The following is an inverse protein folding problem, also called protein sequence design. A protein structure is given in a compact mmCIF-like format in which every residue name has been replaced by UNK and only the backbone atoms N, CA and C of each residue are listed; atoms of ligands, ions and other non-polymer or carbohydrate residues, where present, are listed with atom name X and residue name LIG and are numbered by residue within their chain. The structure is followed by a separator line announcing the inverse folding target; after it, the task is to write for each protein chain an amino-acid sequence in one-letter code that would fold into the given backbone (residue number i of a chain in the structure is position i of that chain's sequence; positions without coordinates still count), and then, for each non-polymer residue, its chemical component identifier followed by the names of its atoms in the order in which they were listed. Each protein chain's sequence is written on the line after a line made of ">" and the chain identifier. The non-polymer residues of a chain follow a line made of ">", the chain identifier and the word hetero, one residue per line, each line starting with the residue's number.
data_IF_660295835600
#
_entry.id   IF_660295835600
#
_cell.length_a   1.000
_cell.length_b   1.000
_cell.length_c   1.000
_cell.angle_alpha   90.00
_cell.angle_beta   90.00
_cell.angle_gamma   90.00
#
_symmetry.space_group_name_H-M   'P 1'
#
loop_
_entity.id
_entity.type
_entity.pdbx_description
1 polymer ?
#
# COMPACT_ATOMS: atom_id res chain seq x y z
N UNK A 1 23.07 24.93 17.31
CA UNK A 1 22.61 23.78 17.36
C UNK A 1 21.03 23.18 16.95
N UNK A 2 20.25 22.86 16.31
CA UNK A 2 18.63 22.66 16.64
C UNK A 2 19.28 21.08 16.79
N UNK A 3 19.05 20.40 18.06
CA UNK A 3 19.26 18.91 18.46
C UNK A 3 17.22 18.70 17.92
N UNK A 4 17.14 18.25 16.31
CA UNK A 4 15.49 17.59 16.04
C UNK A 4 15.65 16.56 17.19
N UNK A 5 14.92 16.51 18.05
CA UNK A 5 14.37 15.38 18.17
C UNK A 5 13.93 13.67 17.92
N UNK A 6 14.74 13.20 17.93
CA UNK A 6 14.48 11.66 17.18
C UNK A 6 13.42 10.99 17.69
N UNK A 7 12.79 10.76 16.90
CA UNK A 7 11.48 10.24 17.07
C UNK A 7 11.27 9.13 17.39
N UNK A 8 11.07 8.65 18.32
CA UNK A 8 10.79 7.02 18.79
C UNK A 8 11.02 6.29 18.07
N UNK A 9 11.28 5.01 17.50
CA UNK A 9 10.73 3.99 16.49
C UNK A 9 9.62 3.55 16.83
N UNK A 10 9.15 3.30 18.17
CA UNK A 10 8.20 2.72 18.77
C UNK A 10 6.36 3.38 18.55
N UNK A 11 6.74 4.91 18.18
CA UNK A 11 5.97 5.79 17.35
C UNK A 11 5.06 5.29 16.53
N UNK A 12 5.95 5.64 15.30
CA UNK A 12 6.39 5.03 13.75
C UNK A 12 6.61 3.61 13.31
N UNK A 13 7.08 2.70 14.12
CA UNK A 13 7.45 1.34 13.24
C UNK A 13 5.73 0.34 13.64
N UNK A 14 5.55 0.50 14.23
CA UNK A 14 4.23 -0.57 14.12
C UNK A 14 3.42 0.23 13.44
N UNK A 15 2.76 1.63 13.28
CA UNK A 15 1.97 1.95 12.75
C UNK A 15 1.65 1.83 11.13
N UNK A 16 3.25 2.02 10.99
CA UNK A 16 3.69 2.24 9.26
C UNK A 16 3.61 0.64 8.63
N UNK A 17 3.88 -0.11 9.24
CA UNK A 17 3.85 -1.27 8.82
C UNK A 17 1.98 -2.53 9.37
N UNK A 18 1.62 -1.64 10.13
CA UNK A 18 0.16 -1.86 9.80
C UNK A 18 -0.64 -1.51 8.30
N UNK A 19 -0.12 0.02 8.53
CA UNK A 19 -0.48 0.79 6.88
C UNK A 19 -0.21 0.10 5.77
N UNK A 20 1.15 -0.44 5.69
CA UNK A 20 1.73 -1.53 4.71
C UNK A 20 1.08 -2.51 4.47
N UNK A 21 0.26 -3.22 5.23
CA UNK A 21 -0.09 -4.37 5.13
C UNK A 21 -1.51 -4.49 4.99
N UNK A 22 -2.34 -3.24 5.41
CA UNK A 22 -4.08 -3.11 5.22
C UNK A 22 -4.26 -3.20 3.73
N UNK A 23 -3.81 -2.19 2.58
CA UNK A 23 -3.99 -2.38 1.29
C UNK A 23 -4.04 -3.84 0.26
N UNK A 24 -2.83 -4.17 0.71
CA UNK A 24 -2.09 -5.56 0.25
C UNK A 24 -3.14 -6.36 0.21
N UNK A 25 -3.47 -7.12 1.77
CA UNK A 25 -4.27 -7.89 1.86
C UNK A 25 -5.84 -7.41 1.91
N UNK A 26 -6.30 -6.73 1.69
CA UNK A 26 -7.73 -6.35 1.16
C UNK A 26 -7.47 -6.29 -0.27
N UNK A 27 -6.61 -6.37 -0.81
CA UNK A 27 -6.76 -6.28 -2.72
C UNK A 27 -6.72 -7.40 -2.96
N UNK A 28 -5.61 -8.41 -2.03
CA UNK A 28 -5.27 -9.94 -2.63
C UNK A 28 -6.26 -10.65 -1.98
N UNK A 29 -7.16 -10.83 -1.17
CA UNK A 29 -8.18 -11.25 -0.20
C UNK A 29 -9.28 -10.84 0.03
N UNK A 30 -9.59 -9.66 0.16
CA UNK A 30 -11.01 -8.80 0.79
C UNK A 30 -11.67 -8.42 -0.97
N UNK A 31 -10.87 -7.82 -1.50
CA UNK A 31 -11.81 -7.53 -2.65
C UNK A 31 -12.30 -9.11 -3.89
N UNK A 32 -11.72 -9.99 -3.40
CA UNK A 32 -12.05 -11.21 -4.27
C UNK A 32 -13.80 -11.67 -3.53
N UNK A 33 -13.57 -11.25 -2.22
CA UNK A 33 -15.47 -11.72 -1.13
C UNK A 33 -16.09 -10.65 -1.85
N UNK A 34 -15.70 -9.52 -2.01
CA UNK A 34 -16.34 -8.23 -2.12
C UNK A 34 -17.20 -8.46 -3.80
N UNK A 35 -15.93 -8.62 -4.78
CA UNK A 35 -16.72 -9.34 -5.82
C UNK A 35 -17.61 -10.34 -5.93
N UNK A 36 -17.39 -11.59 -5.35
CA UNK A 36 -18.38 -12.79 -5.26
C UNK A 36 -19.20 -12.08 -4.73
N UNK A 37 -19.37 -11.32 -3.43
CA UNK A 37 -20.70 -10.94 -2.64
C UNK A 37 -21.70 -10.10 -3.60
N UNK A 38 -20.92 -9.49 -4.66
CA UNK A 38 -21.51 -8.74 -5.58
C UNK A 38 -21.54 -9.10 -6.89
N UNK A 39 -22.20 -10.39 -6.85
CA UNK A 39 -21.92 -11.58 -8.07
C UNK A 39 -21.52 -11.50 -9.57
N UNK A 40 -20.23 -10.70 -9.30
CA UNK A 40 -19.25 -10.82 -10.54
C UNK A 40 -18.71 -12.15 -10.74
N UNK A 41 -18.85 -12.29 -12.26
CA UNK A 41 -18.14 -13.86 -12.42
C UNK A 41 -17.10 -14.29 -11.99
N UNK A 42 -16.84 -15.16 -11.59
CA UNK A 42 -15.37 -15.94 -11.03
C UNK A 42 -13.99 -16.00 -11.64
N UNK A 43 -14.12 -15.82 -12.80
CA UNK A 43 -12.96 -16.01 -14.12
C UNK A 43 -12.66 -14.49 -14.58
N UNK A 44 -13.35 -13.36 -14.34
CA UNK A 44 -13.27 -12.08 -13.95
C UNK A 44 -12.63 -11.64 -13.04
N UNK A 45 -13.25 -12.48 -11.58
CA UNK A 45 -12.49 -11.85 -10.41
C UNK A 45 -11.10 -12.13 -10.46
N UNK A 46 -10.99 -13.53 -10.74
CA UNK A 46 -9.43 -13.99 -10.92
C UNK A 46 -8.73 -13.48 -11.33
N UNK A 47 -8.81 -13.11 -13.02
CA UNK A 47 -8.42 -12.55 -14.15
C UNK A 47 -7.74 -10.98 -13.32
N UNK A 48 -8.65 -9.82 -12.94
CA UNK A 48 -8.42 -8.71 -12.71
C UNK A 48 -7.61 -8.44 -11.73
N UNK A 49 -8.02 -9.19 -9.98
CA UNK A 49 -7.00 -9.35 -8.83
C UNK A 49 -6.11 -10.40 -9.19
N UNK A 50 -5.44 -10.76 -9.72
CA UNK A 50 -4.18 -11.19 -10.13
C UNK A 50 -3.43 -10.00 -10.75
N UNK A 51 -3.76 -9.24 -11.85
CA UNK A 51 -3.20 -8.40 -12.50
C UNK A 51 -2.99 -7.27 -11.68
N UNK A 52 -3.82 -7.00 -10.84
CA UNK A 52 -3.77 -6.12 -9.69
C UNK A 52 -2.40 -6.02 -9.14
N UNK A 53 -2.27 -7.07 -8.09
CA UNK A 53 -1.11 -7.42 -8.25
C UNK A 53 0.06 -7.29 -7.99
N UNK A 54 0.31 -7.45 -9.43
CA UNK A 54 1.55 -6.76 -10.47
C UNK A 54 2.53 -5.64 -9.81
N UNK A 55 1.68 -4.85 -9.34
CA UNK A 55 2.75 -3.52 -8.96
C UNK A 55 3.93 -4.10 -7.60
N UNK A 56 3.44 -5.15 -6.66
CA UNK A 56 4.22 -5.67 -5.91
C UNK A 56 5.60 -6.60 -6.41
N UNK A 57 5.41 -6.88 -7.54
CA UNK A 57 6.03 -7.96 -8.55
C UNK A 57 7.14 -6.99 -9.40
N UNK A 58 6.66 -5.84 -9.72
CA UNK A 58 7.29 -4.84 -10.88
C UNK A 58 8.25 -3.74 -9.13
N UNK A 59 7.86 -3.64 -8.18
CA UNK A 59 8.71 -2.51 -7.51
C UNK A 59 9.67 -2.26 -7.42
N UNK A 60 11.12 -2.95 -8.03
CA UNK A 60 12.56 -3.00 -8.51
C UNK A 60 12.41 -1.96 -9.58
N UNK A 61 11.09 -1.68 -10.66
CA UNK A 61 11.28 -0.96 -11.91
C UNK A 61 11.15 0.23 -11.51
N UNK A 62 10.54 1.29 -10.32
CA UNK A 62 10.65 2.66 -9.56
C UNK A 62 10.99 2.52 -9.19
N UNK A 63 11.78 1.61 -7.87
CA UNK A 63 12.28 2.28 -6.78
C UNK A 63 13.60 2.90 -6.73
N UNK A 64 14.18 2.85 -7.89
CA UNK A 64 14.92 4.32 -8.54
C UNK A 64 14.17 5.49 -7.85
N UNK A 65 13.35 5.77 -8.45
CA UNK A 65 12.87 6.95 -9.15
C UNK A 65 12.29 7.60 -7.47
N UNK A 66 11.86 6.55 -6.77
CA UNK A 66 11.38 7.30 -5.07
C UNK A 66 12.78 8.28 -4.32
N UNK A 67 13.84 7.65 -4.60
CA UNK A 67 15.45 8.11 -4.19
C UNK A 67 15.70 9.82 -4.79
N UNK A 68 15.19 9.52 -6.60
CA UNK A 68 15.57 10.85 -7.02
C UNK A 68 14.90 12.12 -6.77
N UNK A 69 13.56 12.00 -6.52
CA UNK A 69 12.39 12.94 -6.46
C UNK A 69 11.91 13.84 -5.16
N UNK A 70 11.92 12.96 -3.54
CA UNK A 70 11.31 13.96 -2.31
C UNK A 70 12.20 12.44 -1.33
N UNK A 71 11.68 13.27 -0.26
CA UNK A 71 11.61 12.10 0.97
C UNK A 71 11.09 10.76 0.93
N UNK A 72 11.63 9.96 1.55
CA UNK A 72 11.21 8.82 1.66
C UNK A 72 9.68 9.04 2.58
N UNK A 73 9.98 9.91 3.68
CA UNK A 73 8.79 9.97 4.30
C UNK A 73 7.43 10.71 3.54
N UNK A 74 7.76 11.72 2.73
CA UNK A 74 6.89 12.49 1.68
C UNK A 74 5.94 11.60 0.82
N UNK A 75 6.88 10.26 0.56
CA UNK A 75 6.06 8.81 -0.11
C UNK A 75 4.97 8.34 0.62
N UNK A 76 5.64 7.81 1.60
CA UNK A 76 4.83 6.85 2.98
C UNK A 76 3.64 7.49 3.35
N UNK A 77 3.58 9.04 3.46
CA UNK A 77 2.11 9.82 3.81
C UNK A 77 1.60 10.20 2.29
N UNK A 78 1.68 10.48 1.57
CA UNK A 78 1.30 10.93 0.13
C UNK A 78 0.20 9.51 -0.11
N UNK A 79 1.29 8.27 -0.60
CA UNK A 79 0.86 7.38 -1.04
C UNK A 79 -0.50 6.56 0.19
N UNK A 80 -0.49 7.12 1.67
CA UNK A 80 -1.75 6.10 2.41
C UNK A 80 -2.48 7.48 2.35
N UNK A 81 -2.43 8.54 1.64
CA UNK A 81 -4.04 9.46 1.67
C UNK A 81 -4.19 9.37 0.08
N UNK A 82 -3.46 8.41 -0.30
CA UNK A 82 -3.84 8.76 -1.99
C UNK A 82 -4.86 7.33 -1.80
N UNK A 83 -4.06 6.18 -1.43
CA UNK A 83 -4.78 5.08 -0.93
C UNK A 83 -6.11 5.09 -0.02
N UNK A 84 -6.32 5.91 0.89
CA UNK A 84 -8.07 6.20 1.65
C UNK A 84 -8.21 7.05 1.16
N UNK A 85 -7.87 7.83 0.06
CA UNK A 85 -9.03 8.86 -0.84
C UNK A 85 -9.67 7.93 -1.85
N UNK A 86 -8.69 7.06 -2.30
CA UNK A 86 -9.34 6.04 -3.29
C UNK A 86 -9.68 5.04 -2.93
N UNK A 87 -10.17 4.02 -1.96
CA UNK A 87 -10.75 3.18 -1.23
C UNK A 87 -12.34 4.09 -0.69
N UNK A 88 -12.67 5.73 -0.76
CA UNK A 88 -13.67 6.07 -0.15
C UNK A 88 -14.07 6.35 -2.21
N UNK A 89 -13.20 6.26 -3.02
CA UNK A 89 -13.81 6.44 -4.45
C UNK A 89 -14.31 4.90 -5.04
N UNK A 90 -13.63 3.67 -4.34
CA UNK A 90 -14.08 2.68 -4.75
C UNK A 90 -15.56 2.65 -4.19
N UNK A 91 -15.56 2.91 -2.54
CA UNK A 91 -16.57 2.70 -2.28
C UNK A 91 -18.13 3.34 -2.62
N UNK A 92 -18.20 4.65 -3.02
CA UNK A 92 -18.93 5.15 -4.00
C UNK A 92 -19.33 4.63 -5.55
N UNK A 93 -18.36 4.01 -6.11
CA UNK A 93 -18.59 3.61 -7.24
C UNK A 93 -19.34 2.01 -7.44
N UNK A 94 -19.65 1.36 -5.82
CA UNK A 94 -20.17 0.76 -6.05
C UNK A 94 -21.71 0.61 -6.57
N UNK A 95 -21.90 2.04 -6.30
CA UNK A 95 -23.75 2.35 -6.81
C UNK A 95 -23.79 2.79 -7.79
N UNK A 96 -22.88 2.47 -8.82
CA UNK A 96 -22.77 2.48 -10.44
C UNK A 96 -23.24 1.78 -11.67
N UNK A 97 -23.60 1.59 -12.16
CA UNK A 97 -24.28 1.03 -13.37
C UNK A 97 -22.68 0.15 -13.66
N UNK A 98 -21.74 0.57 -14.12
CA UNK A 98 -20.29 -0.05 -14.14
C UNK A 98 -19.18 -0.71 -13.45
N UNK A 99 -19.82 -0.66 -12.02
CA UNK A 99 -19.19 -0.59 -10.91
C UNK A 99 -17.83 -1.59 -10.85
N UNK A 100 -18.12 -2.72 -11.78
CA UNK A 100 -16.82 -3.78 -11.72
C UNK A 100 -15.77 -2.60 -12.67
N UNK A 101 -16.00 -2.65 -13.56
CA UNK A 101 -14.76 -1.59 -14.56
C UNK A 101 -14.04 -0.42 -13.53
N UNK A 102 -14.83 0.08 -13.19
CA UNK A 102 -14.42 1.57 -11.95
C UNK A 102 -13.77 1.09 -11.00
N UNK A 103 -14.43 0.00 -10.28
CA UNK A 103 -13.52 -0.45 -8.97
C UNK A 103 -12.38 -0.99 -9.70
N UNK A 104 -12.25 -1.83 -10.78
CA UNK A 104 -10.64 -2.36 -10.96
C UNK A 104 -9.93 -1.55 -11.24
N UNK A 105 -10.30 -0.27 -11.72
CA UNK A 105 -9.21 0.70 -12.05
C UNK A 105 -8.79 1.55 -10.70
N UNK A 106 -9.59 2.13 -9.94
CA UNK A 106 -9.50 2.72 -8.73
C UNK A 106 -8.30 1.42 -7.62
N UNK A 107 -8.52 0.39 -7.67
CA UNK A 107 -8.00 -0.81 -7.20
C UNK A 107 -6.42 -0.75 -7.64
N UNK A 108 -6.56 -0.35 -8.65
CA UNK A 108 -5.28 -0.76 -9.32
C UNK A 108 -3.99 0.36 -9.09
N UNK A 109 -4.96 1.60 -8.98
CA UNK A 109 -4.08 3.10 -8.28
C UNK A 109 -3.98 2.57 -6.46
N UNK A 110 -4.95 2.06 -5.77
CA UNK A 110 -4.45 1.92 -4.93
C UNK A 110 -3.17 1.14 -4.69
N UNK A 111 -3.16 -0.32 -5.68
CA UNK A 111 -2.02 -1.24 -5.94
C UNK A 111 -0.28 -0.32 -5.97
N UNK A 112 -0.70 0.36 -7.03
CA UNK A 112 0.73 0.83 -7.26
C UNK A 112 0.77 1.79 -5.96
N UNK A 113 -0.11 2.61 -5.38
CA UNK A 113 0.20 3.33 -4.74
C UNK A 113 0.59 2.73 -2.97
N UNK A 114 -0.08 1.21 -3.13
CA UNK A 114 0.34 0.63 -1.43
C UNK A 114 1.70 -0.31 -1.93
N UNK A 115 1.99 -0.56 -3.35
CA UNK A 115 3.62 -0.80 -3.66
C UNK A 115 4.55 0.11 -3.26
N UNK A 116 4.19 1.35 -3.52
CA UNK A 116 5.53 2.39 -3.57
C UNK A 116 5.27 2.63 -2.03
N UNK A 117 4.41 2.42 -1.08
CA UNK A 117 4.32 2.78 0.04
C UNK A 117 5.11 1.52 0.61
N UNK A 118 5.16 0.87 0.38
CA UNK A 118 6.11 -0.46 1.17
C UNK A 118 7.60 -0.02 0.89
N UNK A 119 7.75 0.43 -0.67
CA UNK A 119 9.39 0.99 -0.71
C UNK A 119 9.80 1.84 0.44
N UNK A 120 9.11 2.95 0.49
CA UNK A 120 9.03 4.21 1.27
C UNK A 120 9.09 3.78 2.61
N UNK A 121 8.04 3.34 2.79
CA UNK A 121 8.24 2.59 4.68
C UNK A 121 9.51 2.03 4.88
N UNK A 122 9.77 1.04 3.81
CA UNK A 122 11.56 0.03 4.20
C UNK A 122 12.58 0.84 3.97
N UNK A 123 12.43 1.87 3.25
CA UNK A 123 13.56 2.85 2.90
C UNK A 123 13.50 3.54 4.50
N UNK A 124 12.56 4.52 4.80
CA UNK A 124 12.53 5.18 5.96
C UNK A 124 13.14 4.31 7.30
N UNK A 125 12.42 2.88 7.37
CA UNK A 125 13.11 2.58 8.05
C UNK A 125 14.67 1.94 8.38
N UNK A 126 15.39 1.44 7.32
CA UNK A 126 16.86 0.97 7.30
C UNK A 126 17.13 2.62 6.65
N UNK A 127 16.85 3.77 6.71
CA UNK A 127 17.84 4.89 7.08
C UNK A 127 18.13 5.93 8.06
N UNK A 128 16.44 5.51 8.87
CA UNK A 128 16.48 6.03 10.15
C UNK A 128 16.77 5.63 11.45
N UNK A 129 17.10 4.45 10.91
CA UNK A 129 17.52 3.12 12.41
C UNK A 129 18.59 2.71 12.26
N UNK A 130 19.30 2.86 13.30
CA UNK A 130 20.66 1.84 13.31
C UNK A 130 20.47 0.36 13.52
N UNK A 131 21.41 -0.51 13.41
CA UNK A 131 21.06 -1.54 12.93
C UNK A 131 20.91 -2.55 14.00
N UNK A 132 21.23 -2.39 15.11
CA UNK A 132 20.69 -2.59 16.75
C UNK A 132 19.37 -2.35 16.56
N UNK A 133 18.73 -1.36 16.85
CA UNK A 133 17.21 -0.51 16.26
C UNK A 133 15.89 -1.47 15.29
N UNK A 134 16.93 -1.66 14.17
CA UNK A 134 16.40 -2.19 13.01
C UNK A 134 16.44 -4.00 13.74
N UNK A 135 17.32 -4.51 14.37
CA UNK A 135 17.39 -5.63 14.82
C UNK A 135 16.18 -5.85 16.10
N UNK A 136 16.17 -5.00 16.76
CA UNK A 136 15.52 -4.74 17.63
C UNK A 136 13.33 -4.88 17.20
N UNK A 137 13.50 -3.86 16.15
CA UNK A 137 12.04 -3.76 15.45
C UNK A 137 11.55 -4.66 14.79
N UNK A 138 12.58 -5.86 14.10
CA UNK A 138 12.40 -6.37 12.92
C UNK A 138 10.76 -7.28 12.94
N UNK A 139 10.33 -7.73 14.48
CA UNK A 139 9.37 -8.78 15.13
C UNK A 139 8.55 -7.83 15.14
N UNK A 140 8.43 -6.71 15.32
CA UNK A 140 7.08 -5.55 15.39
C UNK A 140 6.79 -5.21 13.40
N UNK A 141 7.71 -5.17 12.91
CA UNK A 141 6.91 -5.16 11.34
C UNK A 141 6.03 -6.69 11.15
N UNK A 142 6.70 -7.86 11.29
CA UNK A 142 5.55 -8.73 10.89
C UNK A 142 4.84 -8.88 11.98
N UNK A 143 4.58 -8.15 13.39
CA UNK A 143 3.31 -8.81 14.32
C UNK A 143 2.25 -7.36 13.91
N UNK A 144 2.42 -6.56 13.04
CA UNK A 144 1.65 -5.25 13.00
C UNK A 144 1.55 -5.52 11.44
N UNK A 145 2.30 -6.03 10.85
CA UNK A 145 1.72 -6.22 9.44
C UNK A 145 0.37 -7.70 9.35
N UNK A 146 0.89 -8.61 10.47
CA UNK A 146 0.18 -9.52 10.51
C UNK A 146 -1.13 -9.06 11.11
N UNK A 147 -1.53 -8.13 12.17
CA UNK A 147 -2.23 -7.48 12.49
C UNK A 147 -3.34 -7.36 11.58
N UNK A 148 -2.76 -6.10 11.09
CA UNK A 148 -3.14 -6.09 9.41
C UNK A 148 -4.19 -6.82 8.62
N UNK A 149 -3.57 -8.27 8.59
CA UNK A 149 -4.21 -8.93 7.93
C UNK A 149 -5.09 -9.64 8.49
N UNK A 150 -5.08 -10.14 10.00
CA UNK A 150 -6.20 -9.99 10.91
C UNK A 150 -7.43 -9.59 10.97
N UNK A 151 -7.41 -8.06 11.06
CA UNK A 151 -8.40 -7.14 11.25
C UNK A 151 -8.81 -6.80 9.67
N UNK A 152 -7.86 -7.20 8.46
CA UNK A 152 -8.68 -6.78 7.45
C UNK A 152 -9.65 -8.46 6.96
N UNK A 153 -8.79 -9.58 7.26
CA UNK A 153 -9.25 -10.62 6.63
C UNK A 153 -10.52 -11.39 8.02
N UNK A 154 -10.26 -10.71 8.67
CA UNK A 154 -11.45 -11.82 10.52
C UNK A 154 -12.02 -10.22 10.29
N UNK A 155 -11.83 -9.51 10.94
CA UNK A 155 -12.36 -8.09 11.55
C UNK A 155 -13.55 -7.69 10.51
N UNK A 156 -12.75 -6.97 9.35
CA UNK A 156 -14.00 -6.53 8.16
C UNK A 156 -14.58 -7.66 7.59
N UNK A 157 -14.51 -8.57 7.00
CA UNK A 157 -14.74 -9.46 6.39
C UNK A 157 -16.10 -9.95 7.33
N UNK A 158 -16.09 -10.44 8.58
CA UNK A 158 -17.63 -10.53 9.41
C UNK A 158 -17.92 -9.84 9.79
N UNK A 159 -17.65 -8.44 9.83
CA UNK A 159 -18.67 -6.98 9.82
C UNK A 159 -19.11 -6.83 8.68
N UNK A 160 -18.67 -7.38 7.49
CA UNK A 160 -18.95 -6.92 6.06
C UNK A 160 -20.28 -8.36 6.19
N UNK A 161 -19.86 -9.71 7.06
CA UNK A 161 -21.09 -10.45 6.70
C UNK A 161 -22.61 -10.07 7.75
N UNK A 162 -21.97 -9.51 8.78
CA UNK A 162 -22.90 -8.82 9.96
C UNK A 162 -23.75 -7.68 9.36
N UNK A 163 -22.90 -7.13 8.51
CA UNK A 163 -24.25 -5.48 7.82
C UNK A 163 -25.11 -5.92 6.68
N UNK A 164 -24.18 -7.31 5.97
CA UNK A 164 -25.13 -8.08 5.27
C UNK A 164 -27.08 -8.69 5.52
N UNK A 165 -26.36 -9.19 6.85
CA UNK A 165 -27.48 -10.00 7.35
C UNK A 165 -28.09 -9.06 7.96
N UNK A 166 -27.80 -7.24 8.50
CA UNK A 166 -29.12 -7.06 9.26
C UNK A 166 -29.50 -6.03 8.25
N UNK A 167 -29.56 -6.24 6.74
CA UNK A 167 -29.76 -5.35 5.67
C UNK A 167 -30.65 -6.21 4.84
N UNK A 168 -30.70 -7.38 4.97
CA UNK A 168 -30.96 -8.69 4.70
C UNK A 168 -32.72 -8.55 3.65
N UNK A 169 -33.67 -7.46 4.02
CA UNK A 169 -35.13 -7.05 3.81
C UNK A 169 -34.72 -5.72 2.52
N UNK A 170 -33.52 -5.66 2.34
CA UNK A 170 -33.23 -4.58 1.17
C UNK A 170 -32.88 -5.93 -0.33
N UNK A 171 -32.58 -7.27 -0.32
CA UNK A 171 -32.39 -7.79 -1.20
C UNK A 171 -30.45 -8.11 -1.05
N UNK A 172 -30.76 -9.40 -1.46
CA UNK A 172 -29.20 -9.65 -1.32
C UNK A 172 -27.76 -8.99 -1.56
N UNK A 173 -28.27 -8.46 -2.73
CA UNK A 173 -26.89 -7.59 -3.71
C UNK A 173 -26.83 -6.06 -3.01
N UNK A 174 -27.84 -5.38 -2.47
CA UNK A 174 -28.28 -4.21 -2.51
C UNK A 174 -27.60 -4.11 -0.80
N UNK A 175 -28.36 -5.75 -0.02
CA UNK A 175 -27.17 -5.16 1.57
C UNK A 175 -25.82 -5.67 0.96
N UNK A 176 -25.58 -6.41 0.07
CA UNK A 176 -24.16 -6.69 0.11
C UNK A 176 -23.57 -5.38 -0.25
N UNK A 177 -24.08 -4.65 -1.33
CA UNK A 177 -23.64 -3.09 -1.95
C UNK A 177 -23.06 -2.57 -0.78
N UNK A 178 -24.22 -1.90 -0.31
CA UNK A 178 -24.38 -1.38 1.06
C UNK A 178 -22.78 -1.55 2.54
N UNK A 179 -22.87 -2.87 2.61
CA UNK A 179 -21.89 -3.55 3.10
C UNK A 179 -20.69 -2.88 2.88
N UNK A 180 -20.45 -3.87 1.86
CA UNK A 180 -19.11 -3.16 1.37
C UNK A 180 -18.93 -1.32 1.15
N UNK A 181 -19.32 -0.84 1.09
CA UNK A 181 -19.43 0.24 0.73
C UNK A 181 -19.16 0.94 2.53
N UNK A 182 -19.77 0.46 3.49
CA UNK A 182 -19.19 0.52 4.69
C UNK A 182 -17.72 0.53 4.81
N UNK A 183 -17.67 -1.05 4.64
CA UNK A 183 -16.37 -1.60 4.83
C UNK A 183 -14.99 -0.75 4.02
N UNK A 184 -15.65 -0.29 3.15
CA UNK A 184 -14.13 0.65 2.26
C UNK A 184 -14.18 1.87 3.05
N UNK A 185 -15.17 2.37 3.23
CA UNK A 185 -15.33 3.67 3.93
C UNK A 185 -13.95 4.20 5.17
N UNK A 186 -14.81 3.02 6.13
CA UNK A 186 -13.83 2.14 7.60
C UNK A 186 -12.12 2.16 6.70
N UNK A 187 -11.97 1.75 5.88
CA UNK A 187 -10.32 1.45 4.95
C UNK A 187 -9.92 3.18 4.86
N UNK A 188 -10.71 3.58 3.98
CA UNK A 188 -11.11 5.02 3.37
C UNK A 188 -10.67 5.82 4.82
N UNK A 189 -11.19 6.03 5.73
CA UNK A 189 -10.88 6.56 6.80
C UNK A 189 -10.12 6.29 7.75
N UNK A 190 -9.30 4.98 7.87
CA UNK A 190 -8.35 4.47 8.83
C UNK A 190 -7.21 4.72 7.95
N UNK A 191 -6.93 5.12 6.43
CA UNK A 191 -5.64 5.07 5.64
C UNK A 191 -5.53 6.86 6.08
N UNK A 192 -6.67 7.35 5.81
CA UNK A 192 -6.10 8.97 5.85
C UNK A 192 -5.81 9.43 7.09
N UNK A 193 -6.59 8.88 8.28
CA UNK A 193 -5.70 8.95 10.00
C UNK A 193 -4.56 8.83 9.77
N UNK A 194 -4.03 7.79 9.57
CA UNK A 194 -2.67 7.01 9.79
C UNK A 194 -1.74 8.10 8.51
N UNK A 195 -2.47 8.40 7.15
CA UNK A 195 -1.53 9.57 6.78
C UNK A 195 -0.78 10.65 7.63
N UNK A 196 -2.03 11.25 8.18
CA UNK A 196 -1.91 12.68 8.56
C UNK A 196 -1.07 11.84 9.85
N UNK A 197 -1.42 10.56 10.82
CA UNK A 197 -0.88 10.40 11.67
C UNK A 197 0.74 10.89 11.51
N UNK A 198 1.58 9.61 10.75
CA UNK A 198 2.73 9.96 10.35
C UNK A 198 3.26 11.18 9.42
N UNK A 199 2.29 11.73 8.90
CA UNK A 199 2.99 13.34 8.81
C UNK A 199 3.56 13.82 9.79
N UNK A 200 3.57 13.64 11.46
CA UNK A 200 3.92 13.90 12.58
C UNK A 200 4.89 13.12 12.96
N UNK A 201 4.52 11.61 12.98
CA UNK A 201 5.22 10.43 14.28
C UNK A 201 6.66 10.18 12.95
N UNK A 202 6.74 10.32 11.83
CA UNK A 202 7.74 9.86 11.08
C UNK A 202 8.84 10.91 11.34
N UNK A 203 9.85 10.32 11.70
CA UNK A 203 11.27 11.03 11.50
C UNK A 203 11.13 11.84 10.37
N UNK A 204 11.83 12.98 9.96
CA UNK A 204 12.07 13.95 8.84
C UNK A 204 13.34 13.03 8.55
N UNK A 205 13.63 12.79 7.36
CA UNK A 205 14.96 12.01 7.05
C UNK A 205 15.28 13.49 6.15
N UNK A 206 16.60 13.26 7.05
CA UNK A 206 17.67 14.87 6.56
C UNK A 206 17.96 14.46 5.82
N UNK A 207 17.32 15.21 4.46
CA UNK A 207 18.22 15.40 3.35
C UNK A 207 19.43 14.29 2.85
N UNK A 208 19.65 13.68 3.16
CA UNK A 208 20.31 13.38 1.88
C UNK A 208 20.36 14.26 0.68
N UNK A 209 21.54 15.01 0.90
CA UNK A 209 21.40 16.22 -0.19
C UNK A 209 21.05 15.96 -1.29
N UNK A 210 19.95 16.25 -1.50
CA UNK A 210 19.24 15.87 -3.11
C UNK A 210 19.79 17.37 -3.74
N UNK A 211 21.21 17.15 -4.09
CA UNK A 211 22.11 18.44 -4.48
C UNK A 211 20.82 18.50 -6.01
N UNK A 212 20.49 19.99 -5.16
CA UNK A 212 20.05 20.85 -6.34
C UNK A 212 20.49 20.78 -7.66
N UNK A 213 21.18 20.14 -8.09
CA UNK A 213 21.75 19.56 -9.92
C UNK A 213 20.42 19.71 -10.40
N UNK A 214 21.21 21.00 -11.05
CA UNK A 214 19.76 21.61 -12.50
C UNK A 214 19.69 20.25 -13.34
N UNK A 215 19.25 19.10 -12.74
CA UNK A 215 19.44 18.04 -13.93
C UNK A 215 18.79 17.83 -15.02
N UNK A 216 19.08 18.29 -16.24
CA UNK A 216 18.88 18.42 -17.25
C UNK A 216 17.88 16.43 -17.65
N UNK A 217 16.37 16.50 -17.73
CA UNK A 217 15.69 15.73 -17.94
C UNK A 217 15.72 14.73 -18.57
N UNK A 218 17.15 14.37 -19.71
CA UNK A 218 17.81 13.32 -20.48
C UNK A 218 19.18 12.64 -19.50
N UNK A 219 19.49 13.43 -18.63
CA UNK A 219 20.33 13.23 -18.01
C UNK A 219 19.99 12.43 -16.88
N UNK A 220 18.81 12.29 -16.16
CA UNK A 220 17.60 11.53 -15.02
C UNK A 220 17.25 10.39 -15.49
N UNK A 221 17.16 10.52 -16.77
CA UNK A 221 16.59 9.83 -17.62
C UNK A 221 17.91 8.00 -18.10
N UNK A 222 18.63 9.12 -18.70
CA UNK A 222 20.33 8.15 -18.56
C UNK A 222 20.09 7.02 -17.39
N UNK A 223 20.97 7.88 -16.03
CA UNK A 223 20.79 7.69 -14.81
C UNK A 223 19.68 6.47 -14.78
N UNK A 224 18.55 6.65 -14.59
CA UNK A 224 17.69 5.43 -14.71
C UNK A 224 18.27 3.89 -15.28
N UNK A 225 17.72 4.54 -17.08
CA UNK A 225 18.32 3.12 -17.85
C UNK A 225 19.63 2.78 -17.28
N UNK A 226 20.87 3.32 -16.46
CA UNK A 226 21.78 2.98 -15.57
C UNK A 226 21.80 1.86 -14.90
N UNK A 227 20.70 2.36 -13.91
CA UNK A 227 20.51 1.72 -12.45
C UNK A 227 19.71 0.22 -12.96
N UNK A 228 18.79 0.01 -14.02
CA UNK A 228 18.05 -0.53 -14.58
C UNK A 228 18.88 -1.71 -14.70
N UNK A 229 19.95 -0.83 -15.95
CA UNK A 229 20.97 -2.26 -16.32
C UNK A 229 21.66 -3.11 -15.64
N UNK A 230 22.42 -2.25 -14.87
CA UNK A 230 22.83 -2.40 -13.82
C UNK A 230 22.30 -3.48 -12.63
N UNK A 231 21.14 -3.45 -12.44
CA UNK A 231 20.40 -4.06 -11.56
C UNK A 231 20.03 -5.40 -12.31
N UNK A 232 20.01 -5.65 -13.37
CA UNK A 232 19.77 -6.70 -14.39
C UNK A 232 21.30 -7.70 -14.54
N UNK A 233 22.21 -6.63 -14.73
CA UNK A 233 23.42 -7.03 -15.17
C UNK A 233 24.01 -7.62 -13.27
N UNK A 234 23.98 -7.76 -12.64
CA UNK A 234 24.15 -8.23 -11.44
C UNK A 234 23.98 -9.44 -10.88
N UNK A 235 25.71 -10.12 -10.55
CA UNK A 235 26.15 -11.83 -10.78
C UNK A 235 24.31 -12.29 -9.56
N UNK A 236 24.17 -13.64 -10.58
CA UNK A 236 22.95 -13.97 -9.78
C UNK A 236 21.64 -13.19 -9.43
N UNK A 237 21.36 -12.47 -10.40
CA UNK A 237 20.10 -11.89 -10.34
C UNK A 237 18.74 -12.59 -10.32
N UNK A 238 19.22 -13.37 -11.52
CA UNK A 238 17.69 -14.48 -12.24
C UNK A 238 17.32 -15.88 -10.99
N UNK A 239 18.64 -15.61 -10.04
CA UNK A 239 18.43 -16.50 -8.84
C UNK A 239 17.80 -16.12 -7.50
N UNK A 240 17.58 -14.55 -7.50
CA UNK A 240 17.46 -13.56 -6.82
C UNK A 240 15.69 -13.34 -7.05
N UNK A 241 15.24 -13.26 -8.48
CA UNK A 241 13.94 -13.34 -8.73
C UNK A 241 13.21 -14.55 -9.18
N UNK A 242 14.02 -15.52 -8.90
CA UNK A 242 13.50 -16.85 -9.40
C UNK A 242 12.89 -17.59 -7.50
N UNK A 243 13.61 -16.52 -6.79
CA UNK A 243 13.23 -17.04 -5.34
C UNK A 243 12.26 -16.21 -4.71
N UNK A 244 11.56 -14.85 -5.56
CA UNK A 244 10.58 -13.95 -5.25
C UNK A 244 9.42 -14.98 -5.99
N UNK A 245 9.77 -15.60 -6.77
CA UNK A 245 8.46 -16.28 -7.38
C UNK A 245 7.88 -17.69 -6.61
N UNK A 246 8.93 -18.50 -5.92
CA UNK A 246 8.04 -19.76 -4.49
C UNK A 246 7.77 -19.18 -3.07
#
# INVERSE_FOLDING_TARGET
>A
MNHTRKKSPISWVPTAYFAMGLPFVVLNMVTVLMFKGLEVDDKLITFWTSLILLPWTLKPLWSPFLELFRTKKFFVVVTQLVTGVTFGLVAFSLGLSHFFSVSIALLAVIAFSGATHDIACDGVYMSELSNEDQAKFIGWQGAFYNIAKIIATGGLVYLAGYLIEANAEAGSLEASKKAWMIILLILSVTMILLGIYHYFALPSTQNVKVKKIERNNKEVLKELGQVLMDFFRKTHIVYYLSLIHI
#
